data_IF_378848715257
#
_entry.id   IF_378848715257
#
_cell.length_a   1.000
_cell.length_b   1.000
_cell.length_c   1.000
_cell.angle_alpha   90.00
_cell.angle_beta   90.00
_cell.angle_gamma   90.00
#
_symmetry.space_group_name_H-M   'P 1'
#
loop_
_entity.id
_entity.type
_entity.pdbx_description
1 polymer ?
#
# COMPACT_ATOMS: atom_id res chain seq x y z
N UNK A 1 9.35 16.38 -28.83
CA UNK A 1 8.45 17.40 -28.14
C UNK A 1 9.02 17.03 -26.68
N UNK A 2 8.59 18.18 -25.74
CA UNK A 2 9.41 18.29 -24.62
C UNK A 2 7.72 18.62 -23.75
N UNK A 3 7.43 18.24 -22.92
CA UNK A 3 6.53 17.90 -21.66
C UNK A 3 6.63 19.40 -20.86
N UNK A 4 6.43 20.33 -20.63
CA UNK A 4 6.58 20.77 -19.04
C UNK A 4 6.10 20.17 -18.21
N UNK A 5 6.85 19.78 -16.87
CA UNK A 5 6.46 19.00 -15.79
C UNK A 5 6.61 20.23 -14.99
N UNK A 6 6.09 20.23 -13.77
CA UNK A 6 6.50 20.88 -12.47
C UNK A 6 6.55 19.45 -11.64
N UNK A 7 7.79 19.46 -10.99
CA UNK A 7 8.01 18.47 -9.54
C UNK A 7 6.96 18.96 -8.42
N UNK A 8 6.26 18.02 -7.39
CA UNK A 8 5.72 18.55 -6.05
C UNK A 8 6.08 16.61 -4.99
N UNK A 9 6.66 16.96 -4.11
CA UNK A 9 6.67 16.08 -3.33
C UNK A 9 6.00 16.26 -1.99
N UNK A 10 4.97 14.70 -1.72
CA UNK A 10 3.90 14.64 -0.67
C UNK A 10 4.61 13.74 0.54
N UNK A 11 5.10 14.11 1.17
CA UNK A 11 5.20 12.82 2.07
C UNK A 11 4.28 12.13 2.68
N UNK A 12 4.59 11.07 2.61
CA UNK A 12 3.70 9.72 3.06
C UNK A 12 4.65 8.86 4.31
N UNK A 13 3.62 8.94 5.46
CA UNK A 13 3.86 8.36 6.62
C UNK A 13 3.69 6.75 6.36
N UNK A 14 4.59 5.79 6.57
CA UNK A 14 4.16 4.21 6.76
C UNK A 14 4.61 3.58 7.58
N UNK A 15 4.35 2.59 8.11
CA UNK A 15 5.08 2.20 9.25
C UNK A 15 5.21 0.48 8.21
N UNK A 16 6.03 0.08 8.55
CA UNK A 16 6.51 -1.39 8.15
C UNK A 16 6.39 -2.19 9.08
N UNK A 17 5.67 -3.35 8.64
CA UNK A 17 5.07 -4.73 9.89
C UNK A 17 6.12 -5.37 9.29
N UNK A 18 6.51 -6.34 10.44
CA UNK A 18 7.57 -7.82 9.87
C UNK A 18 6.79 -8.50 11.00
N UNK A 19 6.96 -10.14 9.94
CA UNK A 19 6.31 -11.30 10.89
C UNK A 19 7.20 -12.07 10.61
N UNK A 20 7.84 -12.56 11.57
CA UNK A 20 8.58 -13.76 11.61
C UNK A 20 8.51 -14.71 12.18
N UNK A 21 8.76 -16.07 11.41
CA UNK A 21 8.13 -17.30 11.36
C UNK A 21 9.17 -18.17 11.79
N UNK A 22 8.97 -19.22 12.41
CA UNK A 22 10.27 -20.56 11.99
C UNK A 22 9.80 -21.95 10.88
N UNK A 23 8.32 -21.07 10.05
CA UNK A 23 7.98 -22.21 9.24
C UNK A 23 9.56 -21.90 8.12
N UNK A 24 9.78 -22.90 6.99
CA UNK A 24 10.33 -22.89 5.46
C UNK A 24 9.83 -21.84 4.80
N UNK A 25 10.74 -21.43 3.85
CA UNK A 25 10.48 -19.72 2.70
C UNK A 25 9.51 -20.49 1.86
N UNK A 26 9.41 -22.42 1.17
CA UNK A 26 9.11 -22.40 0.65
C UNK A 26 7.02 -22.74 1.23
N UNK A 27 7.32 -23.36 2.04
CA UNK A 27 5.97 -24.07 2.71
C UNK A 27 4.80 -22.80 2.56
N UNK A 28 5.85 -21.66 3.77
CA UNK A 28 5.25 -20.28 3.87
C UNK A 28 4.25 -19.56 3.08
N UNK A 29 5.02 -19.69 1.43
CA UNK A 29 4.93 -19.03 0.42
C UNK A 29 3.72 -19.89 0.21
N UNK A 30 3.81 -20.88 -0.44
CA UNK A 30 2.58 -22.10 -0.63
C UNK A 30 1.43 -21.67 -0.09
N UNK A 31 1.08 -21.58 1.49
CA UNK A 31 0.38 -21.55 1.96
C UNK A 31 -0.47 -19.93 2.06
N UNK A 32 0.32 -19.05 2.26
CA UNK A 32 0.03 -17.72 1.67
C UNK A 32 -0.38 -17.27 0.39
N UNK A 33 0.04 -17.94 -0.56
CA UNK A 33 -0.37 -17.79 -2.47
C UNK A 33 -1.95 -18.75 -2.17
N UNK A 34 -2.35 -19.47 -1.34
CA UNK A 34 -3.75 -20.44 -1.18
C UNK A 34 -4.59 -19.52 -1.17
N UNK A 35 -4.29 -18.98 0.55
CA UNK A 35 -5.10 -17.99 1.24
C UNK A 35 -5.01 -16.61 0.35
N UNK A 36 -4.02 -16.04 -0.12
CA UNK A 36 -4.46 -14.76 -1.00
C UNK A 36 -3.90 -15.51 -2.34
N UNK A 37 -4.97 -15.49 -3.14
CA UNK A 37 -4.96 -16.03 -4.68
C UNK A 37 -5.01 -14.72 -5.33
N UNK A 38 -4.20 -14.63 -6.83
CA UNK A 38 -3.69 -13.87 -7.33
C UNK A 38 -5.30 -13.63 -8.26
N UNK A 39 -4.79 -12.30 -8.79
CA UNK A 39 -6.29 -11.59 -9.38
C UNK A 39 -6.51 -12.01 -10.72
N UNK A 40 -7.60 -12.55 -11.14
CA UNK A 40 -7.84 -13.08 -12.50
C UNK A 40 -7.57 -12.27 -13.44
N UNK A 41 -6.53 -12.03 -14.69
CA UNK A 41 -6.37 -10.43 -15.19
C UNK A 41 -7.62 -10.34 -16.01
N UNK A 42 -8.36 -11.40 -16.55
CA UNK A 42 -8.86 -10.90 -17.56
C UNK A 42 -11.01 -10.40 -17.04
N UNK A 43 -10.98 -10.28 -15.59
CA UNK A 43 -12.01 -10.04 -15.07
C UNK A 43 -11.95 -8.32 -14.86
N UNK A 44 -10.69 -7.81 -15.48
CA UNK A 44 -10.52 -6.10 -15.21
C UNK A 44 -10.90 -5.76 -16.90
N UNK A 45 -11.05 -6.88 -17.72
CA UNK A 45 -11.08 -6.29 -19.71
C UNK A 45 -12.59 -6.69 -19.43
N UNK A 46 -13.07 -7.30 -19.20
CA UNK A 46 -14.53 -7.88 -19.16
C UNK A 46 -15.61 -6.67 -18.18
N UNK A 47 -15.29 -6.35 -17.09
CA UNK A 47 -15.57 -5.11 -16.25
C UNK A 47 -15.39 -3.90 -17.75
N UNK A 48 -14.43 -3.90 -18.05
CA UNK A 48 -14.10 -2.25 -19.09
C UNK A 48 -15.02 -2.72 -20.21
N UNK A 49 -14.89 -3.69 -21.06
CA UNK A 49 -15.89 -4.20 -21.57
C UNK A 49 -17.27 -4.51 -21.79
N UNK A 50 -18.06 -3.97 -20.50
CA UNK A 50 -19.81 -4.15 -20.36
C UNK A 50 -19.87 -5.26 -20.75
N UNK A 51 -18.98 -6.63 -20.42
CA UNK A 51 -19.44 -8.08 -20.24
C UNK A 51 -19.89 -7.98 -18.96
N UNK A 52 -19.07 -7.59 -18.15
CA UNK A 52 -19.52 -7.68 -16.37
C UNK A 52 -19.83 -6.28 -15.52
N UNK A 53 -20.95 -6.27 -15.11
CA UNK A 53 -21.27 -5.10 -14.17
C UNK A 53 -20.48 -4.85 -12.67
N UNK A 54 -20.53 -3.71 -12.34
CA UNK A 54 -19.64 -3.41 -11.22
C UNK A 54 -19.72 -4.98 -9.84
N UNK A 55 -21.28 -5.48 -9.62
CA UNK A 55 -21.73 -6.22 -8.52
C UNK A 55 -21.42 -7.57 -9.18
N UNK A 56 -21.53 -8.25 -10.15
CA UNK A 56 -20.78 -9.53 -10.40
C UNK A 56 -18.96 -9.48 -10.10
N UNK A 57 -18.43 -8.31 -10.62
CA UNK A 57 -17.29 -8.04 -10.75
C UNK A 57 -16.39 -8.39 -9.23
N UNK A 58 -17.33 -7.66 -8.44
CA UNK A 58 -16.92 -7.15 -6.69
C UNK A 58 -17.28 -9.19 -5.91
N UNK A 59 -17.97 -9.64 -6.38
CA UNK A 59 -18.19 -11.07 -6.13
C UNK A 59 -17.30 -12.03 -6.63
N UNK A 60 -17.01 -11.71 -8.06
CA UNK A 60 -15.91 -12.56 -8.89
C UNK A 60 -14.48 -12.32 -8.53
N UNK A 61 -13.96 -11.55 -7.57
CA UNK A 61 -12.71 -10.82 -7.04
C UNK A 61 -12.81 -11.03 -5.61
N UNK A 62 -13.91 -11.67 -4.65
CA UNK A 62 -14.09 -11.72 -3.94
C UNK A 62 -13.11 -12.80 -3.40
N UNK A 63 -12.23 -12.77 -2.07
CA UNK A 63 -11.79 -13.52 -1.17
C UNK A 63 -11.45 -13.34 0.05
N UNK A 64 -11.18 -14.86 0.88
CA UNK A 64 -10.76 -14.58 2.05
C UNK A 64 -9.59 -13.81 2.25
N UNK A 65 -10.28 -12.81 3.13
CA UNK A 65 -9.88 -11.48 3.90
C UNK A 65 -9.87 -10.15 2.90
N UNK A 66 -10.63 -10.25 2.08
CA UNK A 66 -10.54 -9.64 0.81
C UNK A 66 -9.28 -8.99 0.41
N UNK A 67 -8.39 -9.90 0.02
CA UNK A 67 -6.78 -9.74 -0.38
C UNK A 67 -6.66 -10.55 -1.56
N UNK A 68 -6.80 -10.17 -2.92
CA UNK A 68 -5.63 -10.52 -3.98
C UNK A 68 -4.50 -9.87 -4.38
N UNK A 69 -3.48 -10.81 -4.82
CA UNK A 69 -2.87 -10.87 -5.27
C UNK A 69 -2.71 -9.99 -6.76
N UNK A 70 -2.37 -8.83 -6.69
CA UNK A 70 -2.67 -8.04 -7.99
C UNK A 70 -1.14 -8.14 -8.94
N UNK A 71 -0.20 -8.63 -8.00
CA UNK A 71 1.22 -9.45 -9.22
C UNK A 71 2.14 -9.38 -8.17
N UNK A 72 3.09 -10.20 -8.64
CA UNK A 72 4.06 -11.55 -7.91
C UNK A 72 5.64 -10.78 -9.17
N UNK A 73 6.46 -10.17 -8.09
CA UNK A 73 8.12 -10.26 -8.67
C UNK A 73 8.69 -11.40 -7.76
N UNK A 74 9.42 -12.00 -8.77
CA UNK A 74 10.36 -13.30 -8.53
C UNK A 74 11.98 -12.59 -8.11
N UNK A 75 11.79 -11.45 -7.43
CA UNK A 75 13.08 -11.20 -6.68
C UNK A 75 14.16 -11.61 -6.18
N UNK A 76 13.92 -12.47 -5.81
CA UNK A 76 15.07 -13.74 -5.22
C UNK A 76 15.77 -14.25 -6.50
N UNK A 77 15.05 -14.53 -7.40
CA UNK A 77 15.69 -14.99 -8.71
C UNK A 77 16.07 -14.45 -9.46
N UNK A 78 15.82 -12.84 -9.85
CA UNK A 78 16.43 -11.82 -10.29
C UNK A 78 17.79 -11.27 -9.63
N UNK A 79 17.67 -11.28 -8.34
CA UNK A 79 18.40 -11.04 -7.61
C UNK A 79 19.85 -12.03 -7.30
N UNK A 80 19.56 -13.57 -7.39
CA UNK A 80 20.48 -14.29 -7.94
C UNK A 80 21.47 -14.10 -9.16
N UNK A 81 21.19 -13.59 -10.07
CA UNK A 81 21.65 -13.02 -10.92
C UNK A 81 22.65 -12.15 -11.06
N UNK A 82 22.30 -11.15 -9.55
CA UNK A 82 23.50 -10.17 -9.21
C UNK A 82 24.42 -10.56 -7.87
N UNK A 83 24.23 -11.92 -7.48
CA UNK A 83 25.39 -12.28 -6.60
C UNK A 83 24.48 -12.91 -5.02
N UNK A 84 23.06 -12.00 -5.03
CA UNK A 84 22.52 -12.45 -3.82
C UNK A 84 21.81 -14.07 -3.79
N UNK A 85 22.12 -14.81 -2.15
CA UNK A 85 21.64 -15.55 -1.93
C UNK A 85 19.96 -15.96 -1.27
N UNK A 86 19.78 -14.69 -0.91
CA UNK A 86 18.08 -15.46 -0.13
C UNK A 86 16.98 -15.61 -1.11
N UNK A 87 16.27 -16.34 -0.42
CA UNK A 87 15.09 -16.68 -1.60
C UNK A 87 13.90 -15.52 -1.34
N UNK A 88 13.82 -14.77 -1.31
CA UNK A 88 12.59 -13.58 -1.95
C UNK A 88 11.35 -13.80 -2.56
N UNK A 89 10.29 -12.97 -2.15
CA UNK A 89 9.03 -12.78 -3.10
C UNK A 89 8.51 -11.36 -2.95
N UNK A 90 8.22 -10.45 -4.05
CA UNK A 90 7.62 -9.46 -3.68
C UNK A 90 6.30 -9.79 -4.25
N UNK A 91 5.23 -9.17 -3.49
CA UNK A 91 3.51 -9.35 -3.77
C UNK A 91 2.94 -7.76 -3.95
N UNK A 92 2.18 -7.07 -4.93
CA UNK A 92 1.00 -6.30 -4.69
C UNK A 92 0.05 -7.22 -4.42
N UNK A 93 -0.40 -6.71 -3.53
CA UNK A 93 -1.42 -6.72 -2.32
C UNK A 93 -2.73 -5.62 -2.44
N UNK A 94 -3.91 -6.27 -2.52
CA UNK A 94 -4.79 -5.32 -2.95
C UNK A 94 -6.77 -5.93 -2.87
N UNK A 95 -7.30 -4.75 -2.22
CA UNK A 95 -8.57 -5.01 -2.46
C UNK A 95 -9.51 -3.89 -3.79
N UNK A 96 -9.97 -4.79 -4.54
CA UNK A 96 -10.52 -3.69 -5.90
C UNK A 96 -11.73 -2.98 -5.28
N UNK A 97 -12.47 -3.60 -4.24
CA UNK A 97 -13.28 -2.34 -3.78
C UNK A 97 -13.05 -1.35 -2.86
N UNK A 98 -11.58 -1.84 -2.16
CA UNK A 98 -10.80 -0.46 -1.72
C UNK A 98 -10.61 0.44 -2.77
N UNK A 99 -9.92 -0.11 -3.88
CA UNK A 99 -9.22 1.07 -5.08
C UNK A 99 -10.45 1.72 -5.29
N UNK A 100 -11.45 1.04 -5.63
CA UNK A 100 -12.75 2.21 -5.98
C UNK A 100 -13.08 2.75 -5.27
N UNK A 101 -13.38 2.85 -4.00
CA UNK A 101 -13.36 3.97 -2.84
C UNK A 101 -12.25 4.86 -2.92
N UNK A 102 -10.99 4.99 -3.24
CA UNK A 102 -9.72 5.60 -2.96
C UNK A 102 -10.22 6.39 -4.24
N UNK A 103 -10.29 5.61 -5.15
CA UNK A 103 -10.67 6.51 -7.19
C UNK A 103 -11.61 7.35 -7.15
N UNK A 104 -12.62 7.05 -5.92
CA UNK A 104 -13.91 8.04 -6.11
C UNK A 104 -13.54 8.82 -5.30
N UNK A 105 -12.73 9.20 -4.61
CA UNK A 105 -12.76 10.16 -2.88
C UNK A 105 -11.58 10.73 -4.19
N UNK A 106 -10.32 10.33 -4.27
CA UNK A 106 -8.91 11.46 -5.00
C UNK A 106 -8.54 10.26 -5.80
N UNK A 107 -8.35 10.24 -7.35
CA UNK A 107 -7.41 9.33 -8.07
C UNK A 107 -6.01 9.08 -7.75
N UNK A 108 -5.38 10.43 -6.85
CA UNK A 108 -4.07 10.75 -6.82
C UNK A 108 -4.02 9.52 -5.35
N UNK A 109 -5.05 9.30 -4.89
CA UNK A 109 -4.58 8.07 -3.69
C UNK A 109 -4.51 6.98 -4.25
N UNK A 110 -4.65 6.23 -5.75
CA UNK A 110 -4.55 5.04 -5.64
C UNK A 110 -3.29 4.38 -5.56
N UNK A 111 -1.71 5.43 -5.51
CA UNK A 111 -0.45 5.39 -5.25
C UNK A 111 -0.27 4.55 -4.05
N UNK A 112 -1.04 4.58 -3.22
CA UNK A 112 -1.18 4.00 -1.87
C UNK A 112 -1.60 2.46 -1.55
N UNK A 113 -2.07 2.23 -2.59
CA UNK A 113 -2.69 0.42 -3.17
C UNK A 113 -2.36 0.02 -4.76
N UNK A 114 -2.38 -1.18 -5.16
CA UNK A 114 -2.31 -2.07 -3.90
C UNK A 114 -0.58 -1.70 -2.58
N UNK A 115 -0.74 -2.36 -2.19
CA UNK A 115 0.67 -2.27 -0.42
C UNK A 115 1.07 -3.24 -1.10
N UNK A 116 2.61 -3.14 -1.06
CA UNK A 116 3.55 -3.89 -0.98
C UNK A 116 4.03 -4.95 0.39
N UNK A 117 4.34 -6.52 -0.05
CA UNK A 117 4.58 -7.22 0.70
C UNK A 117 5.81 -7.67 0.20
N UNK A 118 6.20 -8.35 1.11
CA UNK A 118 7.47 -9.50 1.02
C UNK A 118 7.61 -10.69 1.95
N UNK A 119 8.04 -11.38 1.17
CA UNK A 119 8.04 -12.84 1.58
C UNK A 119 9.92 -12.94 1.20
N UNK A 120 10.75 -13.24 2.43
CA UNK A 120 12.19 -13.77 2.25
C UNK A 120 12.32 -15.05 3.22
N UNK A 121 13.23 -15.24 3.19
CA UNK A 121 14.27 -16.44 3.95
C UNK A 121 15.05 -15.75 4.66
N UNK A 122 14.47 -15.86 6.45
CA UNK A 122 15.43 -15.35 7.31
C UNK A 122 16.34 -16.17 8.15
N UNK A 123 17.26 -16.28 9.18
CA UNK A 123 18.01 -17.11 9.83
C UNK A 123 17.34 -17.78 10.95
N UNK A 124 16.09 -18.23 11.06
CA UNK A 124 15.02 -19.21 11.73
C UNK A 124 14.49 -19.41 10.99
N UNK A 125 14.17 -19.10 9.90
CA UNK A 125 12.75 -19.43 8.93
C UNK A 125 12.32 -18.33 7.89
N UNK A 126 10.94 -17.88 7.72
CA UNK A 126 10.35 -16.98 6.60
C UNK A 126 10.05 -15.53 7.36
N UNK A 127 10.42 -14.36 6.58
CA UNK A 127 10.38 -13.15 7.36
C UNK A 127 9.19 -12.99 6.38
N UNK A 128 7.68 -12.39 6.86
CA UNK A 128 7.13 -11.22 6.02
C UNK A 128 6.78 -10.35 6.59
N UNK A 129 6.64 -9.50 5.27
CA UNK A 129 7.22 -7.81 5.77
C UNK A 129 6.00 -7.18 4.91
N UNK A 130 5.67 -6.25 4.71
CA UNK A 130 4.50 -5.54 4.21
C UNK A 130 4.54 -3.75 5.12
N UNK A 131 3.46 -3.12 4.03
CA UNK A 131 3.78 -1.25 4.58
C UNK A 131 2.22 -1.75 4.61
N UNK A 132 2.09 -0.78 6.16
CA UNK A 132 0.91 0.15 6.64
C UNK A 132 0.84 0.85 6.56
N UNK A 133 0.15 1.57 5.82
CA UNK A 133 -0.03 2.94 5.58
C UNK A 133 -0.62 3.68 6.47
N UNK A 134 0.24 4.94 6.62
CA UNK A 134 -0.04 5.51 8.37
C UNK A 134 -0.89 6.93 7.63
N UNK A 135 -1.67 7.03 8.68
CA UNK A 135 -2.55 8.44 8.55
C UNK A 135 -1.60 9.34 7.84
N UNK A 136 -1.87 10.11 6.64
CA UNK A 136 -1.10 11.22 5.96
C UNK A 136 -0.93 12.15 7.34
N UNK A 137 0.06 12.75 7.28
CA UNK A 137 1.27 13.33 8.09
C UNK A 137 0.67 15.30 7.77
N UNK A 138 -0.62 15.37 8.93
CA UNK A 138 -0.95 16.88 8.03
C UNK A 138 0.01 18.15 9.06
N UNK A 139 0.78 17.91 8.13
CA UNK A 139 1.83 19.16 8.34
C UNK A 139 3.18 19.45 7.73
N UNK A 140 3.51 20.69 7.20
CA UNK A 140 3.44 21.66 6.75
C UNK A 140 3.57 22.02 5.46
N UNK A 141 2.77 22.97 4.33
CA UNK A 141 3.76 23.87 3.63
C UNK A 141 5.06 24.81 4.61
N UNK A 142 6.02 24.25 3.99
CA UNK A 142 6.75 24.93 3.91
C UNK A 142 7.58 24.87 2.79
N UNK A 143 7.30 25.43 1.46
CA UNK A 143 8.08 25.47 0.22
C UNK A 143 9.12 26.47 0.72
N UNK A 144 10.28 26.10 1.13
CA UNK A 144 11.11 26.86 1.53
C UNK A 144 11.90 26.99 -0.33
N UNK A 145 11.26 28.00 -0.22
CA UNK A 145 11.80 28.80 -1.88
C UNK A 145 13.86 29.03 -1.29
N UNK A 146 14.65 28.49 -2.44
CA UNK A 146 15.74 29.18 -2.18
C UNK A 146 16.11 30.63 -1.95
N UNK A 147 16.45 31.12 -1.23
CA UNK A 147 16.84 32.72 -0.66
C UNK A 147 17.69 33.27 -1.72
N UNK A 148 16.85 34.06 -3.11
CA UNK A 148 17.90 34.45 -3.17
C UNK A 148 18.43 35.85 -2.13
N UNK A 149 19.60 36.39 -1.93
CA UNK A 149 20.42 36.93 -0.87
C UNK A 149 19.93 38.63 -1.42
N UNK A 150 19.25 38.99 -1.36
CA UNK A 150 19.76 40.66 -1.36
C UNK A 150 19.01 41.32 0.31
N UNK A 151 19.66 42.44 0.35
CA UNK A 151 19.67 43.00 1.31
C UNK A 151 18.77 43.94 1.85
N UNK A 152 18.16 44.31 2.17
CA UNK A 152 17.86 45.69 2.64
C UNK A 152 17.23 46.12 4.04
N UNK A 153 17.63 46.37 5.31
CA UNK A 153 16.98 47.36 6.12
C UNK A 153 15.62 47.81 6.43
N UNK A 154 15.10 47.31 7.15
CA UNK A 154 14.18 48.50 8.54
C UNK A 154 12.78 47.87 8.47
N UNK A 155 12.47 48.01 9.50
CA UNK A 155 10.42 48.53 9.54
C UNK A 155 9.39 47.15 10.13
N UNK A 156 9.48 47.60 11.20
CA UNK A 156 8.00 47.24 11.79
C UNK A 156 6.90 46.56 11.57
N UNK A 157 6.45 45.75 11.65
CA UNK A 157 5.29 45.53 12.03
C UNK A 157 3.64 46.22 11.57
N UNK A 158 2.95 45.04 10.64
CA UNK A 158 1.37 45.02 10.96
C UNK A 158 0.55 43.83 10.20
N UNK A 159 0.02 43.57 10.99
CA UNK A 159 -0.70 42.17 10.90
C UNK A 159 -2.15 42.71 10.37
N UNK A 160 -2.26 42.92 8.87
CA UNK A 160 -3.64 43.17 8.34
C UNK A 160 -4.18 42.18 7.87
N UNK A 161 -5.54 41.97 8.32
CA UNK A 161 -6.88 40.95 7.89
C UNK A 161 -6.97 41.50 6.85
N UNK A 162 -8.21 40.50 6.36
CA UNK A 162 -8.76 40.33 5.74
C UNK A 162 -8.44 40.75 4.28
N UNK A 163 -8.17 39.77 2.90
CA UNK A 163 -9.23 39.45 1.79
C UNK A 163 -8.91 38.18 1.16
N UNK A 164 -9.75 37.23 0.74
CA UNK A 164 -9.78 36.37 -0.18
C UNK A 164 -9.44 34.78 0.09
N UNK A 165 -10.37 34.31 1.63
CA UNK A 165 -10.48 32.35 1.76
C UNK A 165 -11.65 32.79 1.02
N UNK A 166 -11.82 32.74 -0.38
CA UNK A 166 -13.08 32.28 -1.47
C UNK A 166 -12.78 30.61 -1.31
N UNK A 167 -13.04 30.09 -0.56
CA UNK A 167 -14.32 28.90 -1.42
C UNK A 167 -12.75 27.58 -2.19
N UNK A 168 -12.41 26.93 -0.80
CA UNK A 168 -12.48 25.21 -1.14
C UNK A 168 -12.06 24.45 0.12
N UNK A 169 -12.91 24.01 0.86
CA UNK A 169 -12.47 22.81 1.93
C UNK A 169 -11.40 22.31 1.44
N UNK A 170 -10.29 22.65 1.45
CA UNK A 170 -9.17 21.45 1.69
C UNK A 170 -9.01 20.39 2.89
N UNK A 171 -9.55 20.48 3.62
CA UNK A 171 -10.00 20.00 5.20
C UNK A 171 -10.97 19.13 5.47
N UNK A 172 -11.98 18.36 4.26
CA UNK A 172 -12.25 16.99 4.92
C UNK A 172 -11.23 16.16 5.43
N UNK A 173 -11.27 15.81 6.40
CA UNK A 173 -10.55 14.66 6.77
C UNK A 173 -11.48 13.77 6.88
N UNK A 174 -11.24 12.72 5.85
CA UNK A 174 -11.84 11.37 5.27
C UNK A 174 -11.87 10.40 6.42
N UNK A 175 -12.16 10.67 7.61
CA UNK A 175 -11.97 9.26 8.25
C UNK A 175 -12.74 7.71 7.94
N UNK A 176 -13.24 8.17 6.55
CA UNK A 176 -13.78 6.43 6.15
C UNK A 176 -12.73 6.39 5.45
N UNK A 177 -11.86 7.03 4.49
CA UNK A 177 -10.34 6.43 3.70
C UNK A 177 -9.50 6.26 4.63
N UNK A 178 -9.46 6.89 5.85
CA UNK A 178 -8.31 6.79 6.91
C UNK A 178 -8.58 4.82 7.88
N UNK A 179 -10.20 4.51 7.87
CA UNK A 179 -10.65 3.01 8.67
C UNK A 179 -10.49 2.57 7.51
N UNK A 180 -10.22 3.04 6.11
CA UNK A 180 -10.45 1.90 5.01
C UNK A 180 -9.21 1.59 4.98
N UNK A 181 -8.26 2.01 5.37
CA UNK A 181 -6.91 1.64 5.12
C UNK A 181 -6.18 1.07 6.34
N UNK A 182 -7.00 1.36 7.69
CA UNK A 182 -6.84 0.62 8.53
C UNK A 182 -7.34 -1.24 8.71
N UNK A 183 -8.78 -0.91 8.09
CA UNK A 183 -9.17 -2.75 7.83
C UNK A 183 -8.63 -3.12 6.91
N UNK A 184 -8.03 -2.48 6.07
CA UNK A 184 -7.09 -3.50 4.97
C UNK A 184 -5.55 -4.13 5.79
N UNK A 185 -4.96 -3.20 6.28
CA UNK A 185 -4.14 -3.18 7.27
C UNK A 185 -4.13 -4.65 8.58
N UNK A 186 -5.29 -3.99 8.94
CA UNK A 186 -6.08 -5.55 9.93
C UNK A 186 -6.09 -6.56 9.24
N UNK A 187 -6.61 -6.74 7.91
CA UNK A 187 -6.93 -7.94 6.96
C UNK A 187 -5.30 -8.57 6.63
N UNK A 188 -4.34 -7.74 6.51
CA UNK A 188 -3.26 -8.25 6.15
C UNK A 188 -2.40 -8.97 7.47
N UNK A 189 -2.60 -8.64 8.14
CA UNK A 189 -2.34 -8.24 10.00
C UNK A 189 -2.95 -9.63 10.49
N UNK A 190 -4.34 -10.13 10.10
CA UNK A 190 -4.90 -11.73 10.45
C UNK A 190 -4.45 -12.39 8.88
N UNK A 191 -4.14 -12.19 8.07
CA UNK A 191 -3.97 -13.29 6.68
C UNK A 191 -2.57 -13.78 7.18
N UNK A 192 -1.66 -12.86 7.71
CA UNK A 192 -0.11 -13.15 8.18
C UNK A 192 -0.36 -14.07 9.19
N UNK A 193 -1.07 -13.76 10.49
CA UNK A 193 -1.06 -14.35 11.32
C UNK A 193 -1.98 -16.01 11.37
N UNK A 194 -3.60 -15.86 10.45
CA UNK A 194 -3.75 -17.19 10.31
C UNK A 194 -2.05 -18.04 9.54
N UNK A 195 -1.87 -17.13 8.66
CA UNK A 195 -0.50 -18.13 8.24
C UNK A 195 0.44 -18.59 8.52
N UNK A 196 0.50 -18.28 10.14
CA UNK A 196 1.40 -18.37 10.89
C UNK A 196 0.87 -19.89 11.99
N UNK A 197 -0.12 -19.08 12.27
CA UNK A 197 -0.92 -20.21 13.11
C UNK A 197 -1.46 -21.61 12.09
N UNK A 198 -1.46 -21.61 11.02
CA UNK A 198 -1.33 -22.76 9.98
C UNK A 198 -0.22 -23.53 10.17
N UNK A 199 1.16 -22.60 10.07
CA UNK A 199 2.46 -23.13 9.57
C UNK A 199 2.94 -23.66 11.05
N UNK A 200 2.14 -23.18 12.47
CA UNK A 200 2.80 -23.94 13.44
C UNK A 200 2.71 -25.40 13.47
N UNK A 201 3.41 -26.72 13.57
CA UNK A 201 3.29 -27.67 13.26
C UNK A 201 2.17 -28.46 14.24
N UNK A 202 1.84 -29.43 13.46
CA UNK A 202 0.47 -30.08 14.14
C UNK A 202 1.26 -30.39 15.56
N UNK A 203 0.28 -30.36 16.77
CA UNK A 203 0.75 -30.44 18.48
C UNK A 203 0.40 -32.09 18.06
N UNK A 204 1.66 -32.59 18.30
CA UNK A 204 1.70 -34.10 18.72
C UNK A 204 0.98 -34.36 20.11
N UNK A 205 -0.23 -34.83 19.67
CA UNK A 205 -1.03 -35.48 21.05
C UNK A 205 -0.29 -36.72 21.32
N UNK A 206 0.04 -36.46 22.71
CA UNK A 206 0.63 -37.82 22.86
C UNK A 206 -0.13 -38.83 23.67
#
# INVERSE_FOLDING_TARGET
>A
MSFHAVERLVPAAGTRVVVETDAPFAELRRRFEEIVPATDPDLGERLAAGALDWAAFSRAASSLYGLRRFGTDEVGDTMRRAGGAAASVAYLLGDHELHARLFRHDPATVIAVPFRAELHAGRGGAVFSFEQPGPCSRRSGSTRSPRSASSSTGGSAMCSKRSSCRGRRCCGGDERGARARRRQSAAVASAASSVNAAAAPPALTR
#
